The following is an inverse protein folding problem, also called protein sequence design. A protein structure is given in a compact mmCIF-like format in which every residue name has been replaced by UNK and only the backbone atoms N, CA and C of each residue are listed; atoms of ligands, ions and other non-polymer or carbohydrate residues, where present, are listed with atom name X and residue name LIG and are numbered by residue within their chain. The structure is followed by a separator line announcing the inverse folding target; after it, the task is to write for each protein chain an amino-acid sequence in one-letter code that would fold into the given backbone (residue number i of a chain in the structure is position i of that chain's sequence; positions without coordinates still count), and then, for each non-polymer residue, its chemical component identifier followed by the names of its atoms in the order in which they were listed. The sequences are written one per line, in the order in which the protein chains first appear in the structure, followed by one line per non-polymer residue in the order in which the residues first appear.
data_IF_305649171533
#
_entry.id   IF_305649171533
#
_cell.length_a   1.000
_cell.length_b   1.000
_cell.length_c   1.000
_cell.angle_alpha   90.00
_cell.angle_beta   90.00
_cell.angle_gamma   90.00
#
_symmetry.space_group_name_H-M   'P 1'
#
loop_
_entity.id
_entity.type
_entity.pdbx_description
1 polymer ?
#
# COMPACT_ATOMS: atom_id res chain seq x y z
N UNK A 1 23.09 -10.50 23.88
CA UNK A 1 22.40 -9.80 24.25
C UNK A 1 22.41 -9.44 23.02
N UNK A 2 21.36 -9.15 22.01
CA UNK A 2 21.10 -8.78 20.56
C UNK A 2 21.14 -6.91 20.75
N UNK A 3 21.91 -6.27 20.20
CA UNK A 3 21.67 -5.30 20.15
C UNK A 3 20.93 -4.61 18.78
N UNK A 4 19.58 -4.42 19.48
CA UNK A 4 18.70 -3.85 18.79
C UNK A 4 19.12 -2.50 18.14
N UNK A 5 19.18 -2.90 16.80
CA UNK A 5 19.98 -1.39 15.86
C UNK A 5 18.58 -0.72 15.60
N UNK A 6 18.10 0.33 16.54
CA UNK A 6 16.56 0.92 16.26
C UNK A 6 17.51 1.90 15.03
N UNK A 7 16.88 2.13 13.47
CA UNK A 7 16.87 2.71 13.04
C UNK A 7 16.57 3.99 13.41
N UNK A 8 17.14 5.51 13.37
CA UNK A 8 16.68 6.43 13.77
C UNK A 8 16.24 7.05 12.40
N UNK A 9 14.73 7.26 12.55
CA UNK A 9 14.20 7.71 10.87
C UNK A 9 14.59 9.39 10.95
N UNK A 10 15.48 9.43 9.27
CA UNK A 10 15.45 10.86 8.88
C UNK A 10 14.39 11.41 7.97
N UNK A 11 14.21 12.42 7.58
CA UNK A 11 13.39 13.56 6.64
C UNK A 11 13.99 12.49 5.00
N UNK A 12 14.69 11.85 4.47
CA UNK A 12 14.81 11.45 3.92
C UNK A 12 13.92 9.63 3.36
N UNK A 13 13.74 8.67 4.64
CA UNK A 13 12.96 7.69 5.30
C UNK A 13 12.00 8.22 5.46
N UNK A 14 11.52 9.16 5.98
CA UNK A 14 10.16 9.74 6.14
C UNK A 14 9.58 9.90 4.90
N UNK A 15 10.36 10.49 4.22
CA UNK A 15 9.71 10.73 2.31
C UNK A 15 9.68 9.53 1.27
N UNK A 16 10.43 8.62 1.81
CA UNK A 16 10.30 6.97 1.57
C UNK A 16 9.29 6.22 1.88
N UNK A 17 9.02 5.87 3.62
CA UNK A 17 7.79 5.43 4.05
C UNK A 17 6.17 6.35 3.51
N UNK A 18 6.39 7.74 3.38
CA UNK A 18 5.42 8.15 2.47
C UNK A 18 5.14 7.95 0.99
N UNK A 19 6.15 7.39 0.14
CA UNK A 19 6.01 6.96 -0.96
C UNK A 19 5.38 5.56 -1.27
N UNK A 20 5.96 4.80 -0.50
CA UNK A 20 5.27 3.51 -0.28
C UNK A 20 3.67 3.36 0.30
N UNK A 21 3.49 4.49 1.53
CA UNK A 21 1.99 4.58 1.71
C UNK A 21 0.92 4.81 0.32
N UNK A 22 1.68 6.04 -0.25
CA UNK A 22 0.87 6.84 -1.38
C UNK A 22 0.70 5.77 -2.56
N UNK A 23 1.65 4.98 -2.79
CA UNK A 23 1.88 4.08 -3.83
C UNK A 23 0.78 2.32 -3.50
N UNK A 24 0.48 2.32 -2.12
CA UNK A 24 -0.12 1.56 -1.48
C UNK A 24 -1.91 2.04 -1.39
N UNK A 25 -1.81 3.29 -1.53
CA UNK A 25 -3.12 3.77 -2.18
C UNK A 25 -3.64 4.04 -0.56
N UNK A 26 -2.62 4.75 0.27
CA UNK A 26 -2.67 5.05 1.50
C UNK A 26 -2.46 6.72 1.30
N UNK A 27 -3.01 7.20 0.80
CA UNK A 27 -3.01 9.11 0.34
C UNK A 27 -3.82 9.96 0.70
N UNK A 28 -3.42 10.58 1.65
CA UNK A 28 -4.27 11.93 2.24
C UNK A 28 -5.27 12.42 2.27
N UNK A 29 -5.91 12.04 1.40
CA UNK A 29 -7.61 11.67 0.60
C UNK A 29 -8.06 10.49 1.97
N UNK A 30 -7.67 9.49 1.92
CA UNK A 30 -7.73 8.27 2.70
C UNK A 30 -7.15 8.45 3.97
N UNK A 31 -6.45 9.64 4.38
CA UNK A 31 -6.07 9.64 5.97
C UNK A 31 -6.99 10.06 6.67
N UNK A 32 -7.67 11.51 5.94
CA UNK A 32 -9.15 12.06 6.40
C UNK A 32 -10.28 10.94 6.14
N UNK A 33 -10.61 9.87 4.98
CA UNK A 33 -11.70 9.47 5.26
C UNK A 33 -11.55 8.14 6.14
N UNK A 34 -10.39 7.96 5.85
CA UNK A 34 -10.20 6.17 6.97
C UNK A 34 -9.10 6.23 7.75
N UNK A 35 -8.82 7.52 8.64
CA UNK A 35 -7.51 7.86 9.88
C UNK A 35 -7.02 7.01 10.58
N UNK A 36 -7.95 5.57 11.17
CA UNK A 36 -7.33 4.53 11.39
C UNK A 36 -6.91 3.64 10.84
N UNK A 37 -7.04 3.16 9.65
CA UNK A 37 -6.58 2.68 8.58
C UNK A 37 -5.18 3.01 7.82
N UNK A 38 -5.34 4.64 8.33
CA UNK A 38 -3.98 5.01 7.52
C UNK A 38 -2.89 5.11 8.56
N UNK A 39 -3.30 5.25 10.16
CA UNK A 39 -2.50 5.16 11.03
C UNK A 39 -2.22 3.84 11.57
N UNK A 40 -2.51 3.55 11.58
CA UNK A 40 -1.99 1.30 11.41
C UNK A 40 -0.97 1.58 10.39
N UNK A 41 -1.47 1.64 8.95
CA UNK A 41 -0.24 1.40 7.82
C UNK A 41 0.97 1.83 8.08
N UNK A 42 1.10 3.17 8.79
CA UNK A 42 1.90 4.04 9.09
C UNK A 42 2.72 3.80 10.09
N UNK A 43 1.94 3.29 11.46
CA UNK A 43 3.43 2.66 12.12
C UNK A 43 3.56 1.47 12.15
N UNK A 44 3.13 0.72 11.01
CA UNK A 44 3.52 -0.61 10.91
C UNK A 44 4.48 -0.87 9.85
N UNK A 45 4.56 0.20 8.95
CA UNK A 45 5.65 0.46 8.06
C UNK A 45 7.20 1.47 9.00
N UNK A 46 7.05 2.52 10.03
CA UNK A 46 7.54 2.84 10.75
C UNK A 46 8.33 1.84 11.88
N UNK A 47 7.70 0.94 12.52
CA UNK A 47 8.01 -0.22 13.03
C UNK A 47 9.22 -1.35 12.51
N UNK A 48 8.65 -1.55 11.29
CA UNK A 48 9.64 -2.43 10.68
C UNK A 48 10.66 -1.65 10.10
N UNK A 49 10.69 -0.66 9.49
CA UNK A 49 11.86 0.11 9.19
C UNK A 49 12.65 0.38 10.35
N UNK A 50 12.30 0.49 11.38
CA UNK A 50 13.44 0.57 12.55
C UNK A 50 13.99 -0.94 13.17
N UNK A 51 12.93 -1.93 12.67
CA UNK A 51 13.33 -3.30 12.85
C UNK A 51 14.48 -3.65 11.52
N UNK A 52 15.11 -3.03 10.94
CA UNK A 52 15.78 -3.15 9.50
C UNK A 52 14.95 -3.07 8.32
N UNK A 53 13.98 -3.68 7.82
CA UNK A 53 13.36 -3.12 7.09
C UNK A 53 13.21 -2.17 6.03
N UNK A 54 14.42 -2.27 5.19
CA UNK A 54 14.83 -0.42 4.82
C UNK A 54 14.92 -0.26 3.37
N UNK A 55 13.67 -1.73 2.71
CA UNK A 55 13.76 -1.69 1.19
C UNK A 55 12.27 -1.26 0.97
N UNK A 56 11.95 -0.07 0.40
CA UNK A 56 10.75 -0.11 -0.25
C UNK A 56 9.74 -0.75 -0.66
N UNK A 57 10.06 -1.82 -1.53
CA UNK A 57 9.75 -3.21 -1.91
C UNK A 57 9.22 -4.07 -0.84
N UNK A 58 10.00 -4.03 -0.09
CA UNK A 58 9.79 -4.89 1.34
C UNK A 58 8.40 -4.60 1.99
N UNK A 59 9.10 -3.36 2.36
CA UNK A 59 7.82 -2.50 3.17
C UNK A 59 6.38 -2.42 2.16
N UNK A 60 6.41 -2.33 1.38
CA UNK A 60 5.34 -2.74 0.29
C UNK A 60 4.44 -4.25 0.54
N UNK A 61 5.39 -5.22 0.21
CA UNK A 61 4.87 -6.52 0.20
C UNK A 61 4.48 -6.72 1.86
N UNK A 62 4.90 -6.33 2.73
CA UNK A 62 4.31 -6.07 4.39
C UNK A 62 3.24 -5.31 4.45
N UNK A 63 2.92 -4.84 3.76
CA UNK A 63 1.67 -3.68 3.69
C UNK A 63 1.03 -4.53 3.24
N UNK A 64 1.02 -4.91 1.66
CA UNK A 64 -0.41 -5.85 1.52
C UNK A 64 -0.65 -7.45 2.13
N UNK A 65 0.38 -7.51 2.96
CA UNK A 65 0.44 -8.58 3.68
C UNK A 65 -0.56 -8.72 5.07
N UNK A 66 -0.31 -7.47 6.04
CA UNK A 66 -1.32 -7.25 6.82
C UNK A 66 -1.92 -6.54 6.56
N UNK A 67 -2.69 -5.57 5.33
CA UNK A 67 -3.97 -5.18 5.49
C UNK A 67 -5.17 -5.62 3.83
N UNK A 68 -3.99 -6.37 3.30
CA UNK A 68 -4.31 -7.24 2.09
C UNK A 68 -4.34 -6.12 0.68
N UNK A 69 -4.35 -6.64 -0.15
CA UNK A 69 -4.08 -6.06 -1.48
C UNK A 69 -4.44 -4.55 -1.36
N UNK A 70 -3.31 -3.44 -1.73
CA UNK A 70 -3.11 -2.41 -2.28
C UNK A 70 -4.59 -1.70 -2.88
N UNK A 71 -5.24 -0.77 -2.46
CA UNK A 71 -6.44 -0.97 -2.84
C UNK A 71 -6.19 0.65 -3.88
N UNK A 72 -5.69 -0.23 -5.02
CA UNK A 72 -5.28 0.00 -6.15
C UNK A 72 -6.06 0.24 -6.48
N UNK A 73 -6.35 1.57 -7.22
CA UNK A 73 -7.86 1.51 -8.25
C UNK A 73 -7.47 1.10 -9.56
N UNK A 74 -6.90 -0.11 -10.17
CA UNK A 74 -7.03 -0.41 -11.18
C UNK A 74 -8.45 -0.83 -11.17
N UNK A 75 -8.83 -0.15 -12.00
CA UNK A 75 -10.58 -0.19 -12.34
C UNK A 75 -10.74 -1.99 -12.70
N UNK A 76 -12.00 -2.40 -12.19
CA UNK A 76 -11.74 -3.65 -12.41
C UNK A 76 -12.13 -3.96 -14.02
N UNK A 77 -11.79 -4.94 -14.37
CA UNK A 77 -11.96 -5.08 -16.17
C UNK A 77 -13.35 -4.60 -16.56
N UNK A 78 -13.57 -3.75 -17.49
CA UNK A 78 -14.49 -2.98 -18.04
C UNK A 78 -15.47 -4.22 -18.48
N UNK A 79 -16.33 -4.44 -17.34
CA UNK A 79 -17.51 -5.13 -17.43
C UNK A 79 -18.37 -4.94 -19.24
N UNK A 80 -18.25 -4.11 -20.06
CA UNK A 80 -18.26 -3.95 -20.98
C UNK A 80 -17.77 -5.33 -22.17
N UNK A 81 -16.89 -5.98 -21.84
CA UNK A 81 -16.62 -7.09 -22.22
C UNK A 81 -17.41 -8.48 -22.06
N UNK A 82 -18.12 -8.52 -20.97
CA UNK A 82 -18.68 -9.19 -20.07
C UNK A 82 -20.25 -9.18 -21.26
N UNK A 83 -20.70 -8.27 -21.42
CA UNK A 83 -22.11 -8.00 -21.48
C UNK A 83 -22.33 -8.17 -23.09
N UNK A 84 -21.41 -7.95 -23.98
CA UNK A 84 -21.77 -8.64 -25.44
C UNK A 84 -21.35 -10.14 -25.88
N UNK A 85 -20.38 -10.76 -24.83
CA UNK A 85 -20.28 -12.12 -24.98
C UNK A 85 -21.84 -12.90 -24.31
N UNK A 86 -22.49 -12.17 -23.06
CA UNK A 86 -23.77 -12.78 -22.78
C UNK A 86 -24.97 -12.20 -23.56
N UNK A 87 -24.52 -11.58 -24.77
CA UNK A 87 -26.03 -11.57 -25.71
C UNK A 87 -25.88 -11.90 -26.80
N UNK A 88 -24.79 -12.76 -26.93
CA UNK A 88 -24.37 -13.36 -28.25
C UNK A 88 -24.37 -12.45 -29.65
N UNK A 89 -23.55 -11.11 -28.98
CA UNK A 89 -23.48 -9.98 -29.94
C UNK A 89 -22.17 -9.98 -30.61
N UNK A 90 -21.42 -10.16 -31.96
CA UNK A 90 -20.07 -9.90 -32.18
C UNK A 90 -19.25 -9.09 -31.49
N UNK A 91 -18.18 -10.20 -31.05
CA UNK A 91 -16.86 -8.81 -31.41
C UNK A 91 -16.24 -8.50 -32.17
N UNK A 92 -15.97 -7.12 -32.40
CA UNK A 92 -15.55 -6.28 -33.14
C UNK A 92 -13.98 -5.71 -32.39
#
# INVERSE_FOLDING_TARGET
MSSEHVHILNSRDLTMLRGVLDAAGYNSARSVAHPERYSAAAKLLIQRFQYGMTSADDLSRELERCFGEPISSKSPPSFERTRASIQGGPVR
#
